data_IF_858595550004
#
_entry.id   IF_858595550004
#
_cell.length_a   1.000
_cell.length_b   1.000
_cell.length_c   1.000
_cell.angle_alpha   90.00
_cell.angle_beta   90.00
_cell.angle_gamma   90.00
#
_symmetry.space_group_name_H-M   'P 1'
#
loop_
_entity.id
_entity.type
_entity.pdbx_description
1 polymer ?
#
# COMPACT_ATOMS: atom_id res chain seq x y z
N UNK A 1 -9.07 16.15 -20.98
CA UNK A 1 -8.23 16.62 -19.87
C UNK A 1 -7.61 15.31 -19.46
N UNK A 2 -6.50 15.78 -18.36
CA UNK A 2 -5.67 15.33 -17.79
C UNK A 2 -6.56 14.64 -16.73
N UNK A 3 -6.35 13.47 -16.29
CA UNK A 3 -7.02 12.35 -15.70
C UNK A 3 -6.56 12.66 -14.13
N UNK A 4 -7.04 12.98 -13.36
CA UNK A 4 -6.86 13.21 -11.87
C UNK A 4 -6.56 12.07 -10.98
N UNK A 5 -5.60 11.82 -10.65
CA UNK A 5 -5.32 10.25 -9.94
C UNK A 5 -5.04 11.04 -8.26
N UNK A 6 -5.91 9.73 -7.79
CA UNK A 6 -5.22 9.94 -6.39
C UNK A 6 -4.91 8.64 -5.62
N UNK A 7 -4.12 8.34 -4.65
CA UNK A 7 -3.18 7.42 -4.66
C UNK A 7 -3.16 7.26 -2.97
N UNK A 8 -3.37 5.78 -2.26
CA UNK A 8 -4.29 5.76 -1.06
C UNK A 8 -3.41 4.70 -0.55
N UNK A 9 -2.79 4.31 0.64
CA UNK A 9 -2.11 3.02 1.26
C UNK A 9 -3.13 1.72 1.59
N UNK A 10 -3.10 1.05 1.11
CA UNK A 10 -4.07 -0.17 1.12
C UNK A 10 -2.92 -1.36 2.59
N UNK A 11 -3.80 -1.45 3.21
CA UNK A 11 -2.91 -2.27 4.68
C UNK A 11 -4.25 -2.85 5.40
N UNK A 12 -4.48 -4.01 4.77
CA UNK A 12 -5.88 -5.16 5.44
C UNK A 12 -5.36 -4.74 6.95
N UNK A 13 -6.79 -4.97 7.71
CA UNK A 13 -6.44 -5.03 9.38
C UNK A 13 -6.88 -6.02 9.78
N UNK A 14 -6.34 -7.82 9.43
CA UNK A 14 -7.31 -8.78 9.97
C UNK A 14 -6.47 -9.44 10.93
N UNK A 15 -7.45 -9.99 11.73
CA UNK A 15 -7.08 -10.88 12.95
C UNK A 15 -6.41 -11.95 12.30
N UNK A 16 -6.11 -12.62 13.23
CA UNK A 16 -5.37 -13.97 13.55
C UNK A 16 -5.96 -15.52 12.67
N UNK A 17 -6.94 -15.17 13.01
CA UNK A 17 -7.93 -16.09 12.22
C UNK A 17 -9.11 -15.66 10.90
N UNK A 18 -8.47 -14.33 10.42
CA UNK A 18 -9.18 -14.01 9.24
C UNK A 18 -8.36 -14.15 8.09
N UNK A 19 -8.83 -13.72 7.29
CA UNK A 19 -8.09 -14.37 5.85
C UNK A 19 -8.18 -13.62 4.77
N UNK A 20 -8.29 -13.87 3.44
CA UNK A 20 -8.27 -13.10 2.17
C UNK A 20 -9.78 -12.76 1.60
N UNK A 21 -10.62 -13.14 2.63
CA UNK A 21 -11.98 -12.87 2.49
C UNK A 21 -12.54 -11.65 2.97
N UNK A 22 -11.93 -11.17 4.36
CA UNK A 22 -11.87 -10.10 5.40
C UNK A 22 -11.03 -9.08 4.66
N UNK A 23 -9.71 -9.53 4.04
CA UNK A 23 -8.96 -8.35 3.37
C UNK A 23 -9.44 -8.19 2.36
N UNK A 24 -10.06 -8.70 1.69
CA UNK A 24 -10.70 -8.25 -0.13
C UNK A 24 -12.39 -7.60 0.67
N UNK A 25 -12.76 -8.03 1.56
CA UNK A 25 -14.33 -7.16 2.05
C UNK A 25 -13.30 -5.27 2.64
N UNK A 26 -12.63 -5.48 3.45
CA UNK A 26 -11.91 -4.07 3.40
C UNK A 26 -11.63 -3.17 2.25
N UNK A 27 -10.32 -4.09 0.78
CA UNK A 27 -10.58 -3.34 -0.09
C UNK A 27 -12.15 -2.73 -0.74
N UNK A 28 -13.22 -3.69 -0.92
CA UNK A 28 -14.32 -3.00 -1.33
C UNK A 28 -15.02 -2.04 -0.50
N UNK A 29 -14.91 -1.78 0.90
CA UNK A 29 -15.51 -1.00 1.60
C UNK A 29 -14.50 0.55 0.74
N UNK A 30 -13.28 0.44 1.05
CA UNK A 30 -12.28 1.59 0.38
C UNK A 30 -12.63 2.17 -0.94
N UNK A 31 -13.07 0.94 -1.90
CA UNK A 31 -13.46 1.32 -2.87
C UNK A 31 -15.02 2.19 -2.82
N UNK A 32 -15.74 1.07 -2.34
CA UNK A 32 -17.26 2.17 -2.07
C UNK A 32 -16.77 3.43 -1.45
N UNK A 33 -16.36 3.91 -0.73
CA UNK A 33 -15.90 5.26 0.02
C UNK A 33 -15.82 6.09 -0.65
N UNK A 34 -14.37 6.01 -1.73
CA UNK A 34 -14.22 6.79 -2.67
C UNK A 34 -15.03 6.90 -4.03
N UNK A 35 -15.44 6.00 -4.62
CA UNK A 35 -16.71 5.67 -5.39
C UNK A 35 -17.63 6.86 -5.24
N UNK A 36 -18.14 7.06 -3.72
CA UNK A 36 -19.58 8.25 -3.53
C UNK A 36 -18.69 9.19 -3.04
N UNK A 37 -17.19 9.51 -3.38
CA UNK A 37 -16.93 11.08 -3.58
C UNK A 37 -16.02 11.61 -5.08
N UNK A 38 -16.71 10.27 -5.18
CA UNK A 38 -16.44 10.58 -7.24
C UNK A 38 -15.21 10.15 -8.11
N UNK A 39 -14.60 8.77 -7.21
CA UNK A 39 -13.65 8.41 -7.70
C UNK A 39 -13.98 7.09 -8.23
N UNK A 40 -12.92 6.69 -9.39
CA UNK A 40 -13.25 5.57 -9.70
C UNK A 40 -12.00 4.40 -9.87
N UNK A 41 -12.40 3.26 -9.08
CA UNK A 41 -11.33 2.38 -8.76
C UNK A 41 -10.42 2.42 -10.20
N UNK A 42 -9.12 2.67 -10.25
CA UNK A 42 -8.56 2.01 -11.37
C UNK A 42 -7.43 1.03 -11.23
N UNK A 43 -6.45 0.61 -9.95
CA UNK A 43 -6.15 -0.65 -10.02
C UNK A 43 -4.89 -0.59 -8.64
N UNK A 44 -4.75 -1.91 -8.05
CA UNK A 44 -3.75 -2.06 -7.15
C UNK A 44 -2.13 -1.71 -7.69
N UNK A 45 -1.26 -1.32 -7.07
CA UNK A 45 -0.22 -1.19 -7.09
C UNK A 45 0.97 -1.45 -5.68
N UNK A 46 1.75 -2.51 -6.19
CA UNK A 46 2.96 -2.31 -5.12
C UNK A 46 4.35 -2.21 -5.35
N UNK A 47 4.77 -0.81 -4.80
CA UNK A 47 5.42 -0.71 -4.50
C UNK A 47 6.46 -1.21 -3.63
N UNK A 48 7.90 -1.32 -4.34
CA UNK A 48 9.04 -1.65 -3.10
C UNK A 48 9.98 -0.87 -2.65
N UNK A 49 10.64 0.04 -1.37
CA UNK A 49 11.11 0.72 -1.39
C UNK A 49 12.25 0.34 -0.94
N UNK A 50 13.71 0.32 -1.26
CA UNK A 50 15.02 0.00 -0.42
C UNK A 50 15.14 0.86 0.96
N UNK A 51 15.56 1.07 1.85
CA UNK A 51 16.41 1.71 2.95
C UNK A 51 17.67 1.55 2.82
N UNK A 52 18.24 1.87 2.81
CA UNK A 52 19.83 2.01 2.90
C UNK A 52 19.92 1.60 4.46
N UNK A 53 21.10 0.79 4.96
CA UNK A 53 21.37 0.06 6.12
C UNK A 53 22.59 1.43 6.57
N UNK A 54 22.46 2.29 7.71
CA UNK A 54 23.75 2.89 8.40
C UNK A 54 24.44 2.27 8.51
N UNK A 55 26.05 2.94 8.15
CA UNK A 55 27.26 2.48 8.67
C UNK A 55 27.73 1.44 8.21
N UNK A 56 27.54 1.08 6.63
CA UNK A 56 28.54 0.14 6.09
C UNK A 56 28.31 -1.23 6.34
N UNK A 57 28.69 -2.51 5.99
CA UNK A 57 28.79 -4.08 6.32
C UNK A 57 29.61 -4.06 7.02
N UNK A 58 30.51 -3.98 7.58
CA UNK A 58 31.47 -4.01 8.28
C UNK A 58 31.96 -3.49 9.82
N UNK A 59 31.00 -2.51 10.43
CA UNK A 59 30.77 -2.03 11.68
C UNK A 59 30.46 -2.58 12.52
N UNK A 60 30.86 -2.48 14.06
CA UNK A 60 29.82 -2.25 14.81
C UNK A 60 28.58 -1.19 15.02
N UNK A 61 27.64 -1.74 15.14
CA UNK A 61 26.73 -0.34 15.00
C UNK A 61 26.35 -0.40 13.57
N UNK A 62 26.45 -1.77 12.15
CA UNK A 62 26.05 -0.80 11.51
C UNK A 62 24.69 -1.94 11.03
N UNK A 63 23.54 -1.05 10.48
CA UNK A 63 22.19 -1.96 10.35
C UNK A 63 22.47 -2.62 8.72
N UNK A 64 21.99 -3.52 8.51
CA UNK A 64 21.41 -4.20 7.00
C UNK A 64 20.38 -3.21 6.42
N UNK A 65 20.73 -3.17 5.42
CA UNK A 65 19.45 -2.55 4.31
C UNK A 65 18.63 -3.52 4.28
N UNK A 66 17.21 -2.46 4.27
CA UNK A 66 16.31 -3.34 4.66
C UNK A 66 14.81 -2.73 2.79
N UNK A 67 14.33 -3.76 2.65
CA UNK A 67 13.25 -3.43 1.99
C UNK A 67 11.60 -3.60 2.74
N UNK A 68 11.13 -2.80 2.18
CA UNK A 68 9.53 -2.51 2.75
C UNK A 68 8.61 -2.77 1.35
N UNK A 69 7.93 -3.13 1.09
CA UNK A 69 6.88 -3.44 0.09
C UNK A 69 5.51 -2.71 0.46
N UNK A 70 5.19 -1.59 -0.03
CA UNK A 70 3.55 -0.76 0.58
C UNK A 70 2.64 -1.36 -0.40
N UNK A 71 1.80 -1.62 -0.29
CA UNK A 71 -0.02 -1.32 -1.27
C UNK A 71 -0.37 -0.52 -1.43
N UNK A 72 -0.17 0.23 -2.33
CA UNK A 72 -1.61 1.50 -3.03
C UNK A 72 -2.57 0.88 -3.91
N UNK A 73 -3.84 1.65 -3.69
CA UNK A 73 -5.01 1.67 -4.09
C UNK A 73 -5.04 2.89 -5.03
N UNK A 74 -4.74 2.74 -6.52
CA UNK A 74 -4.94 4.21 -7.26
C UNK A 74 -6.56 4.19 -7.96
N UNK A 75 -7.08 5.61 -7.40
CA UNK A 75 -8.36 6.37 -8.39
C UNK A 75 -8.12 7.35 -9.45
N UNK A 76 -9.03 7.24 -10.03
CA UNK A 76 -9.00 8.63 -11.16
C UNK A 76 -10.55 8.70 -11.32
N UNK A 77 -10.02 9.99 -11.50
CA UNK A 77 -11.27 11.21 -12.02
C UNK A 77 -11.47 11.82 -13.39
#
# INVERSE_FOLDING_TARGET
MPSEYKVVPFVASIGSREGSAEAASQLEEMIRSFASEGWDFYRMERIETFHDGEKGCFGFGATPGSSTSYSMVVFRR
#
